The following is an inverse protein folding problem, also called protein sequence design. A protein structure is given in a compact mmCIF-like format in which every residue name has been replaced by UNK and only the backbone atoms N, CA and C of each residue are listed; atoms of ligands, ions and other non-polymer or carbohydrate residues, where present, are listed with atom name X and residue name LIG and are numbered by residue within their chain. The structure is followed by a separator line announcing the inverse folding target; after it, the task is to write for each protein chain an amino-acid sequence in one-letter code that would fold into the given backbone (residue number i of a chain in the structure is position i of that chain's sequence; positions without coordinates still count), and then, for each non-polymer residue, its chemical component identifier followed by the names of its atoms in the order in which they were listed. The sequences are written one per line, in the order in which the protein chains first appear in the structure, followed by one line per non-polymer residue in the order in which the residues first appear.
data_IF_537900113644
#
_entry.id   IF_537900113644
#
_cell.length_a   1.000
_cell.length_b   1.000
_cell.length_c   1.000
_cell.angle_alpha   90.00
_cell.angle_beta   90.00
_cell.angle_gamma   90.00
#
_symmetry.space_group_name_H-M   'P 1'
#
loop_
_entity.id
_entity.type
_entity.pdbx_description
1 polymer ?
#
# COMPACT_ATOMS: atom_id res chain seq x y z
N UNK A 1 -6.94 -1.59 14.05
CA UNK A 1 -7.28 -1.67 12.92
C UNK A 1 -7.72 -3.60 12.46
N UNK A 2 -8.33 -3.90 13.76
CA UNK A 2 -8.81 -5.30 14.05
C UNK A 2 -10.07 -5.33 12.82
N UNK A 3 -10.93 -4.66 13.22
CA UNK A 3 -12.79 -5.02 12.39
C UNK A 3 -11.96 -4.85 10.56
N UNK A 4 -10.76 -4.01 10.21
CA UNK A 4 -10.43 -4.48 8.58
C UNK A 4 -9.74 -5.55 8.61
N UNK A 5 -8.63 -5.94 9.38
CA UNK A 5 -8.33 -6.87 9.24
C UNK A 5 -9.00 -8.19 9.22
N UNK A 6 -10.33 -8.17 10.14
CA UNK A 6 -11.29 -9.37 10.25
C UNK A 6 -12.34 -9.17 8.40
N UNK A 7 -12.25 -7.89 8.29
CA UNK A 7 -12.82 -7.80 6.94
C UNK A 7 -12.11 -8.28 5.86
N UNK A 8 -11.06 -8.54 5.97
CA UNK A 8 -9.67 -8.65 4.62
C UNK A 8 -9.61 -10.34 4.94
N UNK A 9 -9.76 -11.00 6.14
CA UNK A 9 -10.07 -12.52 6.36
C UNK A 9 -11.16 -12.79 5.70
N UNK A 10 -12.15 -12.07 6.24
CA UNK A 10 -13.92 -13.09 5.41
C UNK A 10 -13.51 -12.71 3.96
N UNK A 11 -12.85 -11.27 3.37
CA UNK A 11 -12.85 -11.39 2.20
C UNK A 11 -12.25 -12.79 1.14
N UNK A 12 -11.01 -12.91 1.93
CA UNK A 12 -10.38 -14.33 1.42
C UNK A 12 -10.66 -15.57 1.58
N UNK A 13 -11.68 -15.94 2.41
CA UNK A 13 -12.26 -17.22 2.50
C UNK A 13 -13.55 -17.00 1.90
N UNK A 14 -13.89 -15.97 1.24
CA UNK A 14 -15.58 -16.12 0.51
C UNK A 14 -14.85 -15.90 -1.05
N UNK A 15 -13.53 -16.03 -0.88
CA UNK A 15 -12.51 -15.48 -2.61
C UNK A 15 -12.50 -16.99 -3.18
N UNK A 16 -13.40 -17.54 -4.56
CA UNK A 16 -12.77 -18.46 -4.89
C UNK A 16 -10.84 -18.49 -5.17
N UNK A 17 -10.73 -19.40 -5.04
CA UNK A 17 -9.11 -19.83 -4.76
C UNK A 17 -8.19 -19.39 -6.17
N UNK A 18 -9.58 -19.30 -7.15
CA UNK A 18 -8.93 -18.73 -8.96
C UNK A 18 -8.16 -17.24 -8.73
N UNK A 19 -8.27 -16.62 -7.51
CA UNK A 19 -8.42 -14.97 -7.64
C UNK A 19 -7.34 -14.95 -6.67
N UNK A 20 -7.17 -15.53 -5.71
CA UNK A 20 -5.83 -15.86 -4.36
C UNK A 20 -4.46 -16.41 -5.04
N UNK A 21 -4.07 -16.58 -3.68
CA UNK A 21 -2.32 -17.46 -4.59
C UNK A 21 -1.87 -18.22 -3.44
N UNK A 22 -2.81 -18.59 -2.37
CA UNK A 22 -2.71 -19.53 -1.49
C UNK A 22 -1.58 -19.15 -0.20
N UNK A 23 -2.20 -17.45 0.36
CA UNK A 23 -1.19 -16.61 0.84
C UNK A 23 -2.18 -16.18 1.78
N UNK A 24 -2.03 -16.30 2.72
CA UNK A 24 -3.05 -14.92 3.63
C UNK A 24 -2.79 -13.49 3.01
N UNK A 25 -4.35 -12.46 3.49
CA UNK A 25 -3.69 -10.97 3.22
C UNK A 25 -2.80 -10.61 4.01
N UNK A 26 -2.51 -9.69 3.35
CA UNK A 26 -1.62 -8.38 4.00
C UNK A 26 -2.12 -7.32 5.21
N UNK A 27 -2.13 -8.15 6.08
CA UNK A 27 -3.04 -7.28 7.28
C UNK A 27 -2.27 -5.98 7.65
N UNK A 28 -3.11 -4.85 7.95
CA UNK A 28 -2.84 -3.57 8.68
C UNK A 28 -2.62 -3.46 9.69
N UNK A 29 -1.28 -3.10 10.24
CA UNK A 29 -1.68 -2.63 11.87
C UNK A 29 -1.82 -1.65 12.09
N UNK A 30 -1.29 -0.50 13.14
CA UNK A 30 -1.95 0.96 13.08
C UNK A 30 -1.32 1.81 12.46
N UNK A 31 -1.21 2.39 11.71
CA UNK A 31 -0.83 3.13 11.04
C UNK A 31 -0.88 4.80 11.54
N UNK A 32 -0.19 6.05 11.59
CA UNK A 32 -0.23 6.72 12.13
C UNK A 32 -1.06 7.47 11.68
N UNK A 33 -1.32 8.35 12.50
CA UNK A 33 -2.82 9.26 12.05
C UNK A 33 -2.69 11.07 11.53
N UNK A 34 -2.81 11.54 10.41
CA UNK A 34 -2.73 13.00 10.08
C UNK A 34 -1.92 13.09 9.50
N UNK A 35 -0.82 12.30 8.48
CA UNK A 35 0.47 12.33 8.60
C UNK A 35 0.33 12.37 6.60
N UNK A 36 1.91 11.84 5.86
CA UNK A 36 1.80 11.38 4.98
C UNK A 36 1.34 10.03 4.28
N UNK A 37 0.65 9.71 3.62
CA UNK A 37 0.09 8.29 3.38
C UNK A 37 0.34 8.34 1.64
N UNK A 38 1.61 6.78 1.81
CA UNK A 38 1.55 6.51 0.72
C UNK A 38 0.95 5.09 0.45
N UNK A 39 0.98 4.85 -0.65
CA UNK A 39 -0.17 3.95 -1.31
C UNK A 39 0.51 3.59 -2.44
N UNK A 40 1.08 2.20 -2.08
CA UNK A 40 1.32 0.86 -3.11
C UNK A 40 0.39 0.19 -3.60
N UNK A 41 0.79 -0.48 -4.49
CA UNK A 41 -0.03 -1.62 -5.24
C UNK A 41 -0.61 -2.89 -4.57
N UNK A 42 0.81 -3.11 -4.19
CA UNK A 42 0.53 -4.48 -3.30
C UNK A 42 1.84 -4.69 -2.86
N UNK A 43 1.57 -5.61 -1.44
CA UNK A 43 2.74 -5.97 -0.51
C UNK A 43 3.58 -7.16 -1.77
N UNK A 44 4.80 -6.78 -1.84
CA UNK A 44 5.90 -7.61 -2.56
C UNK A 44 6.07 -8.91 -1.98
N UNK A 45 5.74 -10.07 -1.87
CA UNK A 45 5.69 -11.57 -1.20
C UNK A 45 7.58 -11.84 -1.66
N UNK A 46 8.46 -12.11 -1.50
CA UNK A 46 9.48 -12.62 -2.14
C UNK A 46 10.05 -13.53 -0.63
N UNK A 47 9.65 -15.13 -0.51
CA UNK A 47 10.48 -15.81 0.37
C UNK A 47 12.26 -15.34 0.83
N UNK A 48 13.28 -14.99 -0.48
CA UNK A 48 14.22 -14.52 -0.08
C UNK A 48 14.37 -13.02 1.09
N UNK A 49 13.49 -12.53 0.29
CA UNK A 49 13.26 -10.93 0.93
C UNK A 49 13.11 -10.88 2.29
N UNK A 50 12.12 -11.57 2.90
CA UNK A 50 11.49 -11.81 3.68
C UNK A 50 13.04 -12.54 4.72
N UNK A 51 13.79 -13.27 3.86
CA UNK A 51 14.78 -14.58 4.92
C UNK A 51 15.94 -13.87 4.95
N UNK A 52 15.97 -12.13 3.93
CA UNK A 52 16.85 -11.36 4.05
C UNK A 52 16.97 -10.34 5.31
N UNK A 53 15.47 -10.07 5.61
CA UNK A 53 15.15 -8.78 5.96
C UNK A 53 15.26 -9.07 7.49
N UNK A 54 14.67 -10.94 7.74
CA UNK A 54 13.95 -11.37 9.27
C UNK A 54 15.59 -11.94 9.67
N UNK A 55 16.76 -11.86 9.04
CA UNK A 55 18.25 -13.17 9.42
C UNK A 55 18.68 -12.78 10.79
N UNK A 56 18.33 -11.43 11.19
CA UNK A 56 19.12 -11.13 12.06
C UNK A 56 18.06 -10.97 13.42
N UNK A 57 17.04 -10.80 13.42
CA UNK A 57 16.06 -10.92 14.38
C UNK A 57 15.32 -11.90 14.95
N UNK A 58 14.26 -12.13 15.95
CA UNK A 58 13.97 -12.56 16.76
C UNK A 58 12.79 -13.89 15.44
N UNK A 59 12.39 -13.69 13.96
CA UNK A 59 12.00 -14.35 13.10
C UNK A 59 13.18 -14.66 12.54
N UNK A 60 14.35 -14.86 12.53
CA UNK A 60 15.42 -15.50 11.97
C UNK A 60 15.34 -17.25 11.64
N UNK A 61 15.02 -17.26 9.93
CA UNK A 61 14.88 -18.64 10.11
C UNK A 61 13.61 -19.28 9.98
N UNK A 62 12.36 -18.57 10.01
CA UNK A 62 11.29 -18.94 9.95
C UNK A 62 10.89 -19.43 8.85
N UNK A 63 10.00 -20.14 8.69
CA UNK A 63 9.07 -20.61 7.32
C UNK A 63 8.24 -19.71 6.94
N UNK A 64 8.28 -18.37 5.99
CA UNK A 64 7.84 -17.51 6.20
C UNK A 64 6.59 -17.89 4.93
N UNK A 65 6.51 -18.64 4.23
CA UNK A 65 5.38 -19.03 2.93
C UNK A 65 4.78 -20.36 4.02
N UNK A 66 4.99 -20.97 4.80
CA UNK A 66 4.27 -22.28 5.53
C UNK A 66 3.34 -21.43 6.38
N UNK A 67 4.20 -19.90 6.78
CA UNK A 67 3.64 -19.34 8.23
C UNK A 67 2.22 -18.35 7.24
N UNK A 68 2.54 -17.92 6.45
CA UNK A 68 1.01 -17.28 5.28
C UNK A 68 0.30 -18.10 4.57
N UNK A 69 0.47 -19.26 4.57
CA UNK A 69 -0.30 -20.17 4.09
C UNK A 69 -1.86 -20.38 4.38
N UNK A 70 -2.30 -19.99 3.63
CA UNK A 70 -3.80 -19.74 3.38
C UNK A 70 -4.21 -21.44 2.27
N UNK A 71 -5.41 -21.86 2.64
CA UNK A 71 -6.28 -21.93 4.28
C UNK A 71 -5.86 -21.74 5.37
N UNK A 72 -5.19 -22.53 5.46
CA UNK A 72 -4.55 -23.49 6.74
C UNK A 72 -2.80 -23.26 6.98
N UNK A 73 -3.02 -23.02 8.21
CA UNK A 73 -1.33 -22.54 8.53
C UNK A 73 -1.13 -22.79 9.85
N UNK A 74 -0.70 -23.63 10.44
CA UNK A 74 -0.06 -24.41 11.73
C UNK A 74 0.00 -23.43 12.92
N UNK A 75 1.08 -22.36 12.44
CA UNK A 75 1.66 -21.30 12.90
C UNK A 75 0.98 -19.84 12.84
N UNK A 76 0.09 -19.81 12.58
CA UNK A 76 -0.19 -18.53 11.79
C UNK A 76 -1.10 -17.73 13.16
N UNK A 77 -0.51 -16.29 13.72
CA UNK A 77 -0.76 -15.02 14.40
C UNK A 77 -0.61 -14.22 14.13
N UNK A 78 -2.23 -13.63 14.17
CA UNK A 78 -2.00 -12.26 13.57
C UNK A 78 -0.88 -11.04 14.28
N UNK A 79 -1.31 -11.10 15.70
CA UNK A 79 0.02 -9.67 16.40
C UNK A 79 1.24 -10.57 15.78
N UNK A 80 1.83 -11.50 15.53
CA UNK A 80 3.33 -12.34 14.95
C UNK A 80 3.11 -11.40 13.71
N UNK A 81 2.11 -11.93 12.57
CA UNK A 81 2.08 -11.45 11.12
C UNK A 81 2.70 -9.60 11.09
N UNK A 82 1.79 -8.96 12.04
CA UNK A 82 1.69 -7.41 12.29
C UNK A 82 3.75 -7.14 12.37
N UNK A 83 4.01 -7.82 13.90
CA UNK A 83 5.05 -7.65 14.07
C UNK A 83 6.14 -7.80 12.66
N UNK A 84 6.37 -8.65 12.40
CA UNK A 84 7.42 -9.08 11.23
C UNK A 84 6.95 -8.13 10.20
N UNK A 85 5.71 -7.39 9.67
CA UNK A 85 5.74 -6.48 8.61
C UNK A 85 6.14 -5.25 9.27
N UNK A 86 5.86 -4.98 10.56
CA UNK A 86 7.05 -4.01 10.93
C UNK A 86 8.18 -3.63 11.48
N UNK A 87 8.44 -4.95 11.34
CA UNK A 87 10.22 -4.91 11.24
C UNK A 87 11.02 -5.08 9.68
N UNK A 88 10.05 -5.31 8.87
CA UNK A 88 10.90 -5.74 7.46
C UNK A 88 10.40 -4.00 6.88
N UNK A 89 9.13 -3.06 7.29
CA UNK A 89 9.76 -1.47 7.07
C UNK A 89 10.29 -0.92 7.56
N UNK A 90 10.56 -1.41 8.49
CA UNK A 90 11.78 -0.03 9.30
C UNK A 90 13.36 -0.45 8.84
N UNK A 91 13.81 -1.85 8.75
CA UNK A 91 14.83 -2.19 7.50
C UNK A 91 15.40 -2.32 6.25
N UNK A 92 14.00 -2.53 5.43
CA UNK A 92 13.77 -3.26 3.82
C UNK A 92 14.38 -1.91 3.53
N UNK A 93 15.29 -1.71 2.88
CA UNK A 93 15.75 -0.72 1.27
C UNK A 93 14.67 -0.28 0.29
N UNK A 94 13.58 -0.86 0.57
CA UNK A 94 12.17 -0.58 -0.69
C UNK A 94 11.85 0.90 -0.09
N UNK A 95 11.41 0.84 1.12
CA UNK A 95 11.05 1.86 1.95
C UNK A 95 11.93 3.03 2.10
N UNK A 96 13.34 3.00 2.19
CA UNK A 96 14.31 4.24 2.32
C UNK A 96 14.03 5.52 1.15
N UNK A 97 13.38 5.34 0.02
CA UNK A 97 13.32 6.50 -0.70
C UNK A 97 11.87 7.42 -0.57
N UNK A 98 10.99 6.39 0.49
CA UNK A 98 9.89 7.06 1.15
C UNK A 98 10.29 8.14 1.53
N UNK A 99 11.23 7.72 2.79
CA UNK A 99 11.64 8.70 3.64
C UNK A 99 12.35 10.03 2.93
N UNK A 100 13.34 9.21 2.25
CA UNK A 100 14.16 10.83 1.50
C UNK A 100 13.22 11.56 0.69
N UNK A 101 11.94 11.42 -0.07
CA UNK A 101 11.31 11.94 -0.42
C UNK A 101 10.91 12.95 -0.03
N UNK A 102 10.54 13.05 1.42
CA UNK A 102 9.80 14.06 2.63
C UNK A 102 11.14 14.58 3.61
N UNK A 103 12.14 14.48 3.22
CA UNK A 103 13.46 14.98 3.47
C UNK A 103 13.15 16.70 3.78
N UNK A 104 13.36 17.28 4.74
CA UNK A 104 12.83 18.44 5.46
C UNK A 104 11.54 18.81 5.68
N UNK A 105 10.46 17.68 6.00
CA UNK A 105 9.45 17.78 5.78
C UNK A 105 9.30 17.40 7.81
N UNK A 106 8.16 17.96 8.25
CA UNK A 106 8.23 17.70 9.43
C UNK A 106 7.49 16.28 9.89
N UNK A 107 6.69 15.86 8.97
CA UNK A 107 5.48 15.22 8.82
C UNK A 107 5.76 13.49 8.87
N UNK A 108 5.23 12.92 9.94
CA UNK A 108 5.34 11.38 9.53
C UNK A 108 4.91 10.79 8.71
N UNK A 109 4.81 9.74 7.79
CA UNK A 109 4.55 8.77 7.21
C UNK A 109 4.05 7.42 7.18
N UNK A 110 3.29 7.28 6.32
CA UNK A 110 3.03 5.58 6.55
C UNK A 110 2.91 5.08 4.95
N UNK A 111 3.30 3.98 4.98
CA UNK A 111 2.71 2.98 3.74
C UNK A 111 1.82 2.31 3.73
N UNK A 112 0.34 1.94 3.04
CA UNK A 112 -0.43 1.43 2.63
C UNK A 112 -0.40 0.50 0.91
N UNK A 113 -0.85 -0.70 0.75
CA UNK A 113 -1.03 -0.75 -0.24
C UNK A 113 -2.66 -0.63 -0.61
N UNK A 114 -2.55 -0.75 -2.58
CA UNK A 114 -4.05 -0.90 -2.51
C UNK A 114 -5.19 -2.10 -2.71
N UNK A 115 -4.06 -3.04 -2.85
CA UNK A 115 -4.43 -4.63 -3.13
C UNK A 115 -3.23 -5.46 -1.90
N UNK A 116 -4.42 -6.27 -1.22
CA UNK A 116 -3.46 -6.59 0.26
C UNK A 116 -3.28 -8.36 -0.36
N UNK A 117 -3.32 -8.25 -1.35
CA UNK A 117 -2.43 -9.44 -2.21
C UNK A 117 -0.79 -9.75 -1.79
N UNK A 118 -0.80 -10.66 -1.55
CA UNK A 118 1.03 -11.21 -1.19
C UNK A 118 1.56 -11.38 -1.90
N UNK A 119 1.20 -10.63 -4.01
CA UNK A 119 1.94 -11.09 -5.05
C UNK A 119 3.39 -10.21 -5.46
N UNK A 120 4.25 -10.46 -6.29
CA UNK A 120 5.61 -9.79 -6.36
C UNK A 120 5.19 -9.49 -7.81
N UNK A 121 4.21 -10.47 -8.62
CA UNK A 121 4.37 -10.21 -10.19
C UNK A 121 2.78 -9.51 -10.73
N UNK A 122 3.22 -8.55 -11.20
CA UNK A 122 2.03 -7.54 -11.57
C UNK A 122 0.98 -7.97 -12.55
N UNK A 123 1.76 -8.70 -13.39
CA UNK A 123 0.58 -10.06 -14.21
C UNK A 123 -0.59 -10.98 -13.76
N UNK A 124 0.05 -11.34 -12.49
CA UNK A 124 -0.91 -11.94 -11.57
C UNK A 124 -1.52 -11.24 -10.65
N UNK A 125 -1.11 -10.31 -10.09
CA UNK A 125 -1.89 -9.29 -9.60
C UNK A 125 -3.51 -8.91 -10.39
N UNK A 126 -2.88 -8.50 -11.18
CA UNK A 126 -4.08 -8.03 -13.03
C UNK A 126 -4.65 -9.12 -12.89
N UNK A 127 -4.78 -10.42 -13.31
CA UNK A 127 -5.71 -11.36 -13.51
C UNK A 127 -6.68 -12.02 -12.22
N UNK A 128 -5.70 -11.58 -10.86
CA UNK A 128 -6.69 -11.65 -9.78
C UNK A 128 -7.79 -10.42 -9.57
N UNK A 129 -7.22 -9.33 -9.86
CA UNK A 129 -8.44 -7.78 -9.30
C UNK A 129 -9.31 -7.72 -10.51
N UNK A 130 -8.99 -7.76 -11.96
CA UNK A 130 -9.43 -7.29 -12.88
C UNK A 130 -10.62 -8.81 -13.37
N UNK A 131 -11.33 -7.96 -14.03
CA UNK A 131 -12.07 -8.68 -15.31
C UNK A 131 -11.18 -8.97 -16.57
N UNK A 132 -11.74 -9.68 -17.37
CA UNK A 132 -11.15 -9.55 -18.81
C UNK A 132 -11.18 -8.11 -19.65
N UNK A 133 -11.42 -7.39 -19.03
CA UNK A 133 -11.56 -5.64 -19.16
C UNK A 133 -10.59 -5.33 -18.11
N UNK A 134 -10.35 -3.91 -18.59
CA UNK A 134 -9.44 -3.16 -17.41
C UNK A 134 -10.47 -2.71 -15.86
N UNK A 135 -11.46 -3.17 -16.23
CA UNK A 135 -12.42 -2.96 -14.96
C UNK A 135 -12.59 -4.03 -14.00
N UNK A 136 -12.34 -3.41 -12.13
CA UNK A 136 -12.32 -4.28 -11.02
C UNK A 136 -13.25 -4.95 -10.92
N UNK A 137 -12.77 -6.32 -11.15
CA UNK A 137 -13.76 -7.65 -10.56
C UNK A 137 -14.36 -7.17 -8.98
N UNK A 138 -15.30 -8.12 -8.94
CA UNK A 138 -15.62 -7.75 -7.08
C UNK A 138 -14.33 -8.04 -5.97
N UNK A 139 -13.20 -8.70 -6.10
CA UNK A 139 -12.46 -8.89 -5.10
C UNK A 139 -11.67 -7.70 -5.10
N UNK A 140 -11.44 -7.41 -6.57
CA UNK A 140 -10.94 -5.87 -7.02
C UNK A 140 -11.59 -4.73 -6.00
N UNK A 141 -13.10 -4.63 -6.36
CA UNK A 141 -13.55 -2.89 -5.99
C UNK A 141 -13.30 -3.71 -4.01
N UNK A 142 -14.16 -4.45 -3.35
CA UNK A 142 -14.11 -4.85 -2.38
C UNK A 142 -12.36 -4.41 -1.44
N UNK A 143 -11.16 -4.49 -1.99
CA UNK A 143 -10.40 -4.11 -1.43
C UNK A 143 -9.80 -2.47 -1.58
N UNK A 144 -10.31 -2.10 -2.61
CA UNK A 144 -10.10 -0.07 -2.79
C UNK A 144 -11.36 -0.07 -1.59
N UNK A 145 -12.05 -0.80 -1.92
CA UNK A 145 -13.03 -0.34 -0.32
C UNK A 145 -12.75 -0.26 0.72
N UNK A 146 -11.53 -1.40 1.31
CA UNK A 146 -11.15 -1.99 2.42
C UNK A 146 -10.20 -0.28 2.77
N UNK A 147 -9.55 0.01 1.84
CA UNK A 147 -8.50 1.00 1.44
C UNK A 147 -9.07 2.33 2.11
N UNK A 148 -10.44 2.25 1.26
CA UNK A 148 -11.35 3.59 1.29
C UNK A 148 -11.74 3.53 2.94
N UNK A 149 -12.17 2.52 3.96
CA UNK A 149 -12.07 2.71 4.85
C UNK A 149 -10.65 3.20 5.78
N UNK A 150 -9.54 2.42 5.54
CA UNK A 150 -8.12 2.69 6.27
C UNK A 150 -7.90 4.11 5.46
N UNK A 151 -8.05 5.34 5.18
CA UNK A 151 -7.87 6.41 4.12
C UNK A 151 -8.68 7.29 5.66
N UNK A 152 -9.94 6.87 5.11
CA UNK A 152 -10.83 7.61 6.25
C UNK A 152 -10.60 7.43 8.07
N UNK A 153 -9.93 7.02 8.64
CA UNK A 153 -9.56 6.39 10.19
C UNK A 153 -8.01 7.31 10.06
N UNK A 154 -7.03 7.33 8.85
CA UNK A 154 -5.88 7.59 9.13
C UNK A 154 -5.66 9.08 8.95
N UNK A 155 -6.97 9.48 7.96
CA UNK A 155 -7.38 10.86 7.81
C UNK A 155 -5.80 11.77 7.43
N UNK A 156 -5.33 11.20 6.68
CA UNK A 156 -4.09 11.90 5.78
C UNK A 156 -4.62 13.03 5.45
N UNK A 157 -2.87 13.77 5.70
CA UNK A 157 -2.78 15.23 5.05
C UNK A 157 -2.06 15.46 3.23
N UNK A 158 -1.63 13.97 3.09
CA UNK A 158 -1.68 14.43 2.36
C UNK A 158 -1.18 12.66 1.21
N UNK A 159 -1.50 12.04 0.36
CA UNK A 159 -1.90 10.78 -0.39
C UNK A 159 -0.59 10.71 -1.59
N UNK A 160 0.12 10.08 -1.17
CA UNK A 160 1.06 9.97 -2.29
C UNK A 160 0.74 8.62 -3.00
N UNK A 161 0.30 8.11 -4.49
CA UNK A 161 0.21 6.97 -5.29
C UNK A 161 1.74 6.70 -5.55
N UNK A 162 2.37 5.36 -5.59
CA UNK A 162 3.47 5.59 -5.64
C UNK A 162 3.82 4.25 -6.78
N UNK A 163 2.90 4.10 -7.75
CA UNK A 163 2.84 2.85 -8.50
C UNK A 163 1.57 3.42 -9.48
N UNK A 164 1.93 3.48 -10.80
CA UNK A 164 1.48 3.92 -12.22
C UNK A 164 -0.09 2.84 -12.23
N UNK A 165 0.15 1.39 -11.82
CA UNK A 165 -1.34 1.07 -11.56
C UNK A 165 -1.62 0.80 -10.72
N UNK A 166 -1.48 1.07 -9.62
CA UNK A 166 -2.30 1.46 -8.54
C UNK A 166 -3.27 3.45 -8.74
N UNK A 167 -1.64 4.20 -8.99
CA UNK A 167 -2.36 5.39 -9.88
C UNK A 167 -3.48 5.27 -10.43
N UNK A 168 -3.70 4.98 -11.70
CA UNK A 168 -4.49 4.28 -12.79
C UNK A 168 -6.03 4.32 -11.91
N UNK A 169 -5.68 3.28 -11.39
CA UNK A 169 -7.31 2.13 -10.56
C UNK A 169 -7.29 3.67 -9.41
N UNK A 170 -6.88 3.98 -9.08
CA UNK A 170 -6.69 4.90 -8.21
C UNK A 170 -7.70 6.36 -8.18
N UNK A 171 -7.61 6.92 -9.50
CA UNK A 171 -7.84 7.94 -10.14
C UNK A 171 -8.82 7.74 -10.89
N UNK A 172 -9.70 6.10 -11.45
CA UNK A 172 -10.76 5.86 -11.79
C UNK A 172 -11.69 5.95 -10.61
N UNK A 173 -11.34 5.00 -9.45
CA UNK A 173 -12.19 4.63 -8.06
C UNK A 173 -12.70 6.09 -7.55
N UNK A 174 -11.35 6.77 -6.76
CA UNK A 174 -11.74 7.76 -7.05
C UNK A 174 -12.42 9.32 -7.10
N UNK A 175 -12.42 9.00 -9.16
CA UNK A 175 -13.29 9.84 -10.11
C UNK A 175 -12.24 11.22 -9.99
N UNK A 176 -10.68 11.24 -9.94
CA UNK A 176 -10.19 12.21 -9.36
C UNK A 176 -9.75 13.39 -10.45
N UNK A 177 -10.03 14.81 -10.70
CA UNK A 177 -10.11 15.56 -11.42
C UNK A 177 -8.43 16.54 -11.46
N UNK A 178 -7.83 16.55 -12.26
CA UNK A 178 -6.73 17.39 -11.98
C UNK A 178 -6.87 18.80 -11.64
N UNK A 179 -6.44 19.15 -10.79
CA UNK A 179 -6.42 21.06 -10.20
C UNK A 179 -5.54 20.96 -11.15
N UNK A 180 -5.27 22.25 -11.64
CA UNK A 180 -4.44 22.97 -12.67
C UNK A 180 -4.04 24.10 -11.90
N UNK A 181 -4.36 24.93 -10.38
CA UNK A 181 -3.84 25.69 -9.93
C UNK A 181 -2.82 25.31 -8.81
N UNK A 182 -3.17 23.99 -8.46
CA UNK A 182 -2.12 23.43 -7.28
C UNK A 182 -1.07 22.18 -7.69
N UNK A 183 -1.90 22.09 -9.50
CA UNK A 183 -0.88 20.86 -10.00
C UNK A 183 -1.19 19.60 -9.15
N UNK A 184 -2.00 19.11 -8.35
CA UNK A 184 -2.06 17.93 -8.24
C UNK A 184 -3.83 17.21 -8.08
N UNK A 185 -3.60 16.14 -7.86
CA UNK A 185 -5.35 16.05 -7.33
C UNK A 185 -5.75 16.53 -5.90
N UNK A 186 -7.27 16.12 -6.01
CA UNK A 186 -7.87 16.08 -4.74
C UNK A 186 -8.50 14.96 -4.28
N UNK A 187 -8.77 14.31 -3.00
CA UNK A 187 -9.46 13.10 -3.05
C UNK A 187 -10.26 13.56 -1.60
N UNK A 188 -11.54 13.42 -2.05
CA UNK A 188 -12.18 13.14 -0.76
C UNK A 188 -12.64 12.21 -0.17
N UNK A 189 -12.07 12.40 1.27
CA UNK A 189 -11.76 11.16 2.42
C UNK A 189 -12.72 12.10 3.61
N UNK A 190 -13.51 11.56 4.19
CA UNK A 190 -14.34 12.12 5.37
C UNK A 190 -14.62 13.36 4.86
N UNK A 191 -15.32 13.73 4.02
CA UNK A 191 -15.55 15.15 3.83
C UNK A 191 -14.64 16.22 3.64
N UNK A 192 -13.55 15.97 4.07
CA UNK A 192 -12.05 16.85 3.53
C UNK A 192 -11.57 16.34 1.89
N UNK A 193 -11.55 17.78 1.69
CA UNK A 193 -10.11 17.10 -0.24
C UNK A 193 -9.00 17.46 0.72
N UNK A 194 -8.17 16.15 0.29
CA UNK A 194 -6.92 15.89 0.82
C UNK A 194 -6.48 15.87 -0.70
N UNK A 195 -5.05 16.34 -0.79
CA UNK A 195 -4.14 16.64 -1.95
C UNK A 195 -3.68 14.97 -1.88
N UNK A 196 -3.92 15.38 -3.61
CA UNK A 196 -3.26 13.58 -4.15
C UNK A 196 -2.27 13.87 -5.18
N UNK A 197 -1.47 13.13 -5.36
CA UNK A 197 -0.06 12.96 -6.11
C UNK A 197 -0.14 11.30 -6.70
N UNK A 198 -0.40 11.40 -7.81
CA UNK A 198 -0.26 10.38 -8.57
C UNK A 198 1.18 9.66 -9.36
N UNK A 199 1.52 8.64 -9.10
CA UNK A 199 3.09 8.95 -9.54
C UNK A 199 3.25 7.22 -10.03
N UNK A 200 4.83 6.92 -10.50
CA UNK A 200 5.29 5.65 -11.21
C UNK A 200 5.69 5.37 -9.29
N UNK A 201 6.57 4.05 -9.48
CA UNK A 201 7.41 3.72 -8.08
C UNK A 201 8.10 4.38 -7.99
N UNK A 202 8.45 4.61 -6.41
CA UNK A 202 9.90 5.57 -6.04
C UNK A 202 11.09 4.58 -5.89
N UNK A 203 10.84 3.20 -5.58
CA UNK A 203 11.79 2.28 -6.01
C UNK A 203 11.35 1.03 -6.90
N UNK A 204 12.53 0.06 -7.42
CA UNK A 204 12.17 -0.92 -8.30
C UNK A 204 12.36 -0.12 -9.75
N UNK A 205 12.50 -1.41 -10.76
CA UNK A 205 12.58 -1.37 -12.14
C UNK A 205 11.78 -0.16 -12.63
N UNK A 206 11.40 0.59 -12.26
CA UNK A 206 10.29 1.42 -13.33
C UNK A 206 10.49 2.88 -12.10
N UNK A 207 11.19 3.10 -11.02
CA UNK A 207 11.12 4.58 -10.56
C UNK A 207 11.29 5.17 -10.85
N UNK A 208 10.80 6.40 -10.86
CA UNK A 208 11.06 7.49 -11.12
C UNK A 208 12.41 7.81 -10.97
N UNK A 209 12.91 8.83 -11.73
CA UNK A 209 14.33 9.02 -11.92
C UNK A 209 14.45 10.28 -10.95
N UNK A 210 15.91 10.31 -10.50
CA UNK A 210 16.25 11.38 -9.34
C UNK A 210 15.32 12.62 -9.51
N UNK A 211 15.59 13.23 -11.04
CA UNK A 211 14.89 14.71 -10.84
C UNK A 211 13.33 14.70 -10.72
N UNK A 212 12.79 13.95 -11.43
CA UNK A 212 11.66 13.45 -10.85
C UNK A 212 10.65 13.32 -9.74
N UNK A 213 12.01 12.56 -9.08
CA UNK A 213 11.29 12.33 -7.59
C UNK A 213 11.61 13.88 -6.64
N UNK A 214 12.67 14.27 -6.95
CA UNK A 214 13.00 15.82 -6.36
C UNK A 214 11.93 16.78 -6.62
N UNK A 215 10.96 16.77 -8.08
CA UNK A 215 10.70 17.34 -7.98
C UNK A 215 9.30 17.59 -7.39
N UNK A 216 8.43 15.58 -7.11
CA UNK A 216 7.59 15.42 -6.80
C UNK A 216 8.40 16.15 -5.29
N UNK A 217 9.00 15.81 -4.17
CA UNK A 217 9.02 16.31 -2.81
C UNK A 217 9.12 17.49 -2.84
N UNK A 218 9.41 18.56 -3.85
CA UNK A 218 9.42 19.96 -3.63
C UNK A 218 8.13 20.03 -4.11
N UNK A 219 7.10 19.65 -5.03
CA UNK A 219 5.83 19.92 -5.12
C UNK A 219 4.71 19.08 -4.28
N UNK A 220 4.50 18.15 -3.10
CA UNK A 220 4.43 18.22 -1.96
C UNK A 220 4.56 19.09 -1.18
N UNK A 221 6.13 19.64 -0.71
CA UNK A 221 6.09 20.69 0.08
C UNK A 221 5.68 22.24 -0.15
N UNK A 222 5.12 22.13 -1.26
CA UNK A 222 4.29 23.61 -1.78
C UNK A 222 3.15 23.09 -1.42
N UNK A 223 2.48 22.14 -1.76
CA UNK A 223 1.26 22.31 -1.82
C UNK A 223 0.92 22.21 -0.16
N UNK A 224 1.64 21.36 0.47
CA UNK A 224 1.46 21.25 2.09
C UNK A 224 1.17 23.05 2.79
N UNK A 225 2.50 23.56 2.37
CA UNK A 225 2.10 24.91 3.00
C UNK A 225 1.60 25.93 2.51
N UNK A 226 0.41 25.90 1.31
CA UNK A 226 -0.61 26.55 0.91
C UNK A 226 -1.81 25.75 1.37
N UNK A 227 -1.93 24.75 1.91
CA UNK A 227 -3.37 24.16 2.72
C UNK A 227 -3.29 23.96 4.48
N UNK A 228 -1.77 23.81 5.12
CA UNK A 228 -1.66 23.88 6.41
C UNK A 228 -2.36 25.68 7.37
#
# INVERSE_FOLDING_TARGET
MEDVNRRLLDLWEKTPSKYLNGLMPFFIDEPERNCITFIGLNPSFTERGYEAGLRNTTYGGIDIRGFYSFPESASFNLEKALDIERTMMKDYPYFKPFGELLDGISFMWNHIDLFYLRETSQDKLRKSIFQNSEDLNDFGRVQVDITRSVLARIAPKVIVVANALASRVFKEEYKLNFDEHHGCYFTQISGRNVPTFLSSMLSGKRALDIFSRERLGWHIRKVLKEYD
#
